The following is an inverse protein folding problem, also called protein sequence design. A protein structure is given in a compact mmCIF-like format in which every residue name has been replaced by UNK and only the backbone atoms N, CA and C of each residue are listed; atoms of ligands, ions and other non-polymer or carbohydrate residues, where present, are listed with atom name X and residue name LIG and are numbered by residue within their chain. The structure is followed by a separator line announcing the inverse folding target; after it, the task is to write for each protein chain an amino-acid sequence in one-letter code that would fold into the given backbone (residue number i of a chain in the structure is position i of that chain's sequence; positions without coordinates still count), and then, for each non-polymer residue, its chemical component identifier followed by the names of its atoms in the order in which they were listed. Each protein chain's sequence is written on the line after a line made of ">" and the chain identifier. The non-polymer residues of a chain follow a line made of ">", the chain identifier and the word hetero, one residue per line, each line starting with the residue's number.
data_IF_146939897914
#
_entry.id   IF_146939897914
#
_cell.length_a   1.000
_cell.length_b   1.000
_cell.length_c   1.000
_cell.angle_alpha   90.00
_cell.angle_beta   90.00
_cell.angle_gamma   90.00
#
_symmetry.space_group_name_H-M   'P 1'
#
loop_
_entity.id
_entity.type
_entity.pdbx_description
1 polymer ?
#
# COMPACT_ATOMS: atom_id res chain seq x y z
N UNK A 1 -1.87 -9.96 12.13
CA UNK A 1 -2.75 -9.53 11.85
C UNK A 1 -3.11 -8.24 12.42
N UNK A 2 -1.99 -7.97 14.07
CA UNK A 2 -1.88 -6.56 14.24
C UNK A 2 -1.84 -5.32 13.37
N UNK A 3 -0.82 -5.91 12.56
CA UNK A 3 -0.34 -4.58 11.16
C UNK A 3 -2.28 -4.03 10.19
N UNK A 4 -2.41 -5.18 9.91
CA UNK A 4 -3.76 -5.01 9.37
C UNK A 4 -4.92 -4.56 10.12
N UNK A 5 -5.15 -4.60 11.23
CA UNK A 5 -5.98 -4.02 12.14
C UNK A 5 -5.53 -2.83 13.29
N UNK A 6 -4.76 -2.37 13.40
CA UNK A 6 -3.81 -1.59 14.03
C UNK A 6 -3.84 0.02 12.69
N UNK A 7 -4.19 1.26 13.80
CA UNK A 7 -4.05 2.28 13.37
C UNK A 7 -2.88 2.68 11.99
N UNK A 8 -2.10 1.75 12.20
CA UNK A 8 -0.88 2.04 10.57
C UNK A 8 -1.71 1.21 9.12
N UNK A 9 -2.77 0.83 9.05
CA UNK A 9 -3.71 0.58 8.30
C UNK A 9 -4.63 1.52 8.11
N UNK A 10 -4.45 2.26 6.64
CA UNK A 10 -5.75 3.16 6.45
C UNK A 10 -6.62 2.52 5.99
N UNK A 11 -7.97 1.86 6.87
CA UNK A 11 -9.50 1.66 6.47
C UNK A 11 -9.71 2.18 5.81
N UNK A 12 -9.93 3.65 5.58
CA UNK A 12 -10.75 4.53 4.43
C UNK A 12 -10.49 4.25 3.26
N UNK A 13 -9.02 4.04 2.69
CA UNK A 13 -8.34 3.95 1.63
C UNK A 13 -7.42 2.96 1.40
N UNK A 14 -7.24 2.14 2.18
CA UNK A 14 -5.87 1.89 1.64
C UNK A 14 -4.37 2.10 1.58
N UNK A 15 -3.60 0.80 1.79
CA UNK A 15 -2.16 1.69 2.13
C UNK A 15 -1.80 1.54 4.49
N UNK A 16 -0.75 1.70 3.78
CA UNK A 16 -0.10 1.61 4.97
C UNK A 16 0.90 2.47 5.66
N UNK A 17 0.93 2.96 6.67
CA UNK A 17 1.69 3.62 7.28
C UNK A 17 3.20 3.06 7.94
N UNK A 18 4.18 3.89 7.90
CA UNK A 18 5.34 3.25 7.79
C UNK A 18 5.82 2.66 9.25
N UNK A 19 5.30 3.09 10.24
CA UNK A 19 5.56 2.40 11.85
C UNK A 19 4.44 2.94 12.58
N UNK A 20 4.24 2.49 14.01
CA UNK A 20 3.75 2.70 14.98
C UNK A 20 4.69 3.31 16.03
N UNK A 21 4.22 4.79 16.15
CA UNK A 21 4.69 5.09 17.90
C UNK A 21 4.20 4.78 19.28
N UNK A 22 3.54 3.36 19.00
CA UNK A 22 3.06 2.89 20.33
C UNK A 22 3.25 1.21 19.86
N UNK A 23 3.13 0.79 21.30
CA UNK A 23 3.58 -1.25 21.15
C UNK A 23 2.27 -1.41 21.50
N UNK A 24 1.18 -0.94 21.21
CA UNK A 24 -0.21 -1.30 20.89
C UNK A 24 -0.21 -1.17 19.74
N UNK A 25 0.21 -0.69 18.55
CA UNK A 25 0.12 -0.70 17.10
C UNK A 25 -1.67 0.43 16.70
N UNK A 26 -1.50 1.51 17.46
CA UNK A 26 -3.13 2.52 17.53
C UNK A 26 -2.31 3.59 16.30
N UNK A 27 -1.34 4.37 16.92
CA UNK A 27 -0.79 5.71 16.83
C UNK A 27 0.28 5.32 15.50
N UNK A 28 0.27 5.16 14.18
CA UNK A 28 1.05 5.34 13.09
C UNK A 28 1.74 6.91 12.84
N UNK A 29 2.88 6.60 12.58
CA UNK A 29 3.74 7.55 11.59
C UNK A 29 2.82 7.80 10.15
N UNK A 30 2.24 8.88 9.90
CA UNK A 30 1.15 8.95 8.87
C UNK A 30 2.17 8.95 7.43
N UNK A 31 3.24 8.62 7.55
CA UNK A 31 4.09 8.79 6.30
C UNK A 31 3.96 7.25 5.61
N UNK A 32 3.60 7.55 4.02
CA UNK A 32 3.15 6.02 3.49
C UNK A 32 4.48 5.91 2.57
N UNK A 33 4.91 4.83 2.57
CA UNK A 33 6.36 4.26 1.65
C UNK A 33 5.78 3.36 0.68
N UNK A 34 6.33 3.61 -0.26
CA UNK A 34 5.96 2.76 -1.79
C UNK A 34 6.71 1.12 -1.07
N UNK A 35 8.60 1.12 -0.89
CA UNK A 35 8.67 0.21 -0.16
C UNK A 35 8.29 -0.99 0.59
N UNK A 36 7.37 0.20 2.34
CA UNK A 36 6.67 -0.42 2.72
C UNK A 36 5.23 -0.97 2.31
N UNK A 37 4.80 -0.57 1.87
CA UNK A 37 3.15 -1.06 1.37
C UNK A 37 3.73 -2.32 -0.05
N UNK A 38 5.03 -1.88 -0.73
CA UNK A 38 5.20 -2.57 -1.53
C UNK A 38 5.31 -4.23 -0.68
N UNK A 39 6.41 -4.42 0.14
CA UNK A 39 6.73 -5.53 1.23
C UNK A 39 5.11 -6.34 1.60
N UNK A 40 4.76 -5.44 2.15
CA UNK A 40 3.21 -6.13 2.76
C UNK A 40 2.56 -6.22 1.78
N UNK A 41 2.58 -6.24 0.63
CA UNK A 41 1.37 -6.54 -0.12
C UNK A 41 1.99 -8.32 -0.83
N UNK A 42 3.00 -8.15 -0.92
CA UNK A 42 4.11 -9.80 -0.77
C UNK A 42 3.89 -10.15 0.02
N UNK A 43 3.81 -9.97 1.50
CA UNK A 43 3.30 -10.82 2.69
C UNK A 43 2.43 -11.16 2.77
N UNK A 44 1.49 -10.29 2.23
CA UNK A 44 0.03 -10.16 2.82
C UNK A 44 -0.57 -11.55 1.68
N UNK A 45 -0.21 -11.46 0.43
CA UNK A 45 -0.30 -12.48 -0.57
C UNK A 45 0.03 -13.75 -0.27
N UNK A 46 0.90 -13.91 0.59
CA UNK A 46 1.78 -15.56 1.08
C UNK A 46 0.94 -15.61 1.98
N UNK A 47 0.48 -14.84 3.13
CA UNK A 47 -0.56 -15.11 4.03
C UNK A 47 -1.85 -15.75 3.74
N UNK A 48 -2.25 -14.94 2.55
CA UNK A 48 -3.47 -15.37 2.20
C UNK A 48 -3.58 -16.88 1.31
N UNK A 49 -2.27 -17.02 0.98
CA UNK A 49 -2.42 -18.42 0.03
C UNK A 49 -2.23 -19.18 1.07
N UNK A 50 -1.73 -19.45 2.37
CA UNK A 50 -1.13 -20.21 3.09
C UNK A 50 -2.38 -20.42 4.03
N UNK A 51 -3.54 -19.50 4.37
CA UNK A 51 -4.14 -19.37 5.18
C UNK A 51 -5.91 -19.18 4.59
N UNK A 52 -5.80 -18.59 3.56
CA UNK A 52 -7.17 -18.59 3.19
C UNK A 52 -7.77 -17.43 4.11
N UNK A 53 -7.40 -17.14 4.37
CA UNK A 53 -8.00 -15.56 5.51
C UNK A 53 -8.83 -14.20 4.84
N UNK A 54 -9.76 -14.05 4.71
CA UNK A 54 -10.61 -13.12 3.82
C UNK A 54 -9.88 -11.83 4.34
N UNK A 55 -9.71 -11.12 5.39
CA UNK A 55 -8.93 -10.02 6.25
C UNK A 55 -7.45 -10.13 5.08
N UNK A 56 -6.60 -10.80 4.81
CA UNK A 56 -5.83 -10.38 4.55
C UNK A 56 -5.73 -10.32 2.70
N UNK A 57 -7.02 -10.82 2.30
CA UNK A 57 -7.01 -10.40 0.14
C UNK A 57 -7.87 -9.32 0.27
N UNK A 58 -8.84 -8.88 1.15
CA UNK A 58 -9.44 -7.37 1.66
C UNK A 58 -8.30 -6.30 1.91
N UNK A 59 -7.12 -6.54 2.45
CA UNK A 59 -6.39 -5.72 3.19
C UNK A 59 -5.07 -5.47 1.53
N UNK A 60 -4.82 -6.59 1.05
CA UNK A 60 -3.90 -6.59 -0.24
C UNK A 60 -4.46 -5.93 -1.18
N UNK A 61 -6.03 -6.22 -1.73
CA UNK A 61 -6.73 -5.43 -3.01
C UNK A 61 -6.74 -3.92 -2.46
N UNK A 62 -7.13 -3.74 -1.03
CA UNK A 62 -7.00 -2.35 -0.95
C UNK A 62 -6.55 -1.33 -0.97
N UNK A 63 -4.69 -2.51 -0.57
CA UNK A 63 -3.53 -1.69 -0.79
C UNK A 63 -3.14 -1.40 -2.13
N UNK A 64 -3.86 -2.81 -3.06
CA UNK A 64 -2.86 -1.92 -4.11
C UNK A 64 -4.09 -1.18 -4.44
N UNK A 65 -5.16 -0.83 -4.51
CA UNK A 65 -6.11 0.11 -4.71
C UNK A 65 -5.77 1.28 -4.93
N UNK A 66 -4.98 1.78 -3.51
CA UNK A 66 -4.19 2.11 -2.99
C UNK A 66 -3.18 2.87 -3.63
N UNK A 67 -2.18 2.31 -4.17
CA UNK A 67 -1.01 2.35 -5.16
C UNK A 67 -1.39 2.36 -6.71
N UNK A 68 -2.20 2.14 -6.99
CA UNK A 68 -2.76 2.34 -8.12
C UNK A 68 -3.13 3.30 -8.56
N UNK A 69 -4.21 4.26 -7.61
CA UNK A 69 -4.76 5.19 -7.78
C UNK A 69 -4.46 6.31 -7.67
N UNK A 70 -3.38 6.50 -6.53
CA UNK A 70 -2.67 7.55 -5.45
C UNK A 70 -1.28 7.64 -6.14
N UNK A 71 -0.61 6.96 -6.02
CA UNK A 71 0.64 6.45 -6.52
C UNK A 71 1.59 6.12 -7.71
N UNK A 72 0.54 5.71 -8.83
CA UNK A 72 1.01 5.35 -10.09
C UNK A 72 1.58 6.34 -11.09
N UNK A 73 2.39 6.61 -11.51
CA UNK A 73 3.07 7.60 -12.51
C UNK A 73 2.18 7.37 -14.12
N UNK A 74 2.02 8.10 -14.86
CA UNK A 74 1.74 8.20 -16.08
C UNK A 74 2.39 7.24 -16.98
N UNK A 75 4.02 7.35 -16.63
CA UNK A 75 4.80 6.26 -17.64
C UNK A 75 4.93 4.99 -16.71
N UNK A 76 3.56 4.53 -15.91
CA UNK A 76 3.81 3.31 -15.65
C UNK A 76 4.76 2.66 -14.30
N UNK A 77 5.34 3.97 -13.62
CA UNK A 77 6.10 3.15 -12.81
C UNK A 77 5.32 4.07 -11.27
N UNK A 78 6.22 4.28 -9.78
CA UNK A 78 5.30 4.19 -8.75
C UNK A 78 5.87 5.41 -8.07
N UNK A 79 5.24 6.10 -7.65
CA UNK A 79 5.79 7.27 -6.72
C UNK A 79 6.48 6.69 -5.62
N UNK A 80 7.34 7.47 -5.00
CA UNK A 80 8.45 7.03 -3.53
C UNK A 80 7.21 7.29 -2.52
N UNK A 81 6.77 8.26 -2.46
CA UNK A 81 5.90 8.42 -0.39
C UNK A 81 5.00 9.65 -1.02
N UNK A 82 3.83 9.37 0.23
CA UNK A 82 3.18 10.41 0.76
C UNK A 82 3.84 11.04 1.89
N UNK A 83 3.67 12.53 2.32
CA UNK A 83 4.34 12.76 3.54
C UNK A 83 3.34 12.38 4.75
N UNK A 84 4.27 12.42 5.95
CA UNK A 84 2.95 12.48 7.06
C UNK A 84 2.78 13.58 7.53
N UNK A 85 2.42 14.39 6.69
CA UNK A 85 1.97 15.76 7.20
C UNK A 85 0.99 16.73 6.25
N UNK A 86 0.13 17.12 5.99
CA UNK A 86 -0.75 17.90 6.06
C UNK A 86 -1.08 19.43 6.18
N UNK A 87 -0.68 20.25 5.38
CA UNK A 87 -0.68 21.28 6.28
C UNK A 87 -0.19 22.01 7.52
N UNK A 88 1.14 21.27 7.45
CA UNK A 88 2.24 21.41 8.50
C UNK A 88 1.68 20.83 10.15
N UNK A 89 0.51 20.02 9.65
CA UNK A 89 -0.20 18.97 11.02
C UNK A 89 0.19 17.74 10.40
N UNK A 90 0.81 16.42 10.72
CA UNK A 90 1.04 15.21 11.25
C UNK A 90 -0.50 15.02 11.62
N UNK A 91 -0.77 13.65 10.09
CA UNK A 91 -2.09 12.97 10.75
C UNK A 91 -3.00 14.06 9.87
N UNK A 92 -3.58 15.04 9.70
CA UNK A 92 -4.78 16.11 9.82
C UNK A 92 -5.54 15.35 8.88
N UNK A 93 -4.63 14.93 7.53
CA UNK A 93 -5.66 13.84 5.90
C UNK A 93 -6.47 12.96 7.08
N UNK A 94 -6.25 12.63 7.97
CA UNK A 94 -5.82 10.70 7.72
C UNK A 94 -7.13 10.41 9.24
N UNK A 95 -7.03 11.58 10.58
CA UNK A 95 -7.71 11.42 11.24
C UNK A 95 -9.11 12.31 11.84
N UNK A 96 -9.75 12.18 12.24
CA UNK A 96 -11.60 12.52 12.04
C UNK A 96 -11.76 12.46 14.01
N UNK A 97 -12.35 13.77 13.74
CA UNK A 97 -13.19 13.97 15.19
C UNK A 97 -14.84 13.21 14.63
N UNK A 98 -15.40 12.84 16.04
CA UNK A 98 -16.32 11.99 15.98
C UNK A 98 -17.46 13.09 15.65
N UNK A 99 -17.33 14.59 15.78
CA UNK A 99 -18.52 15.33 15.19
C UNK A 99 -18.45 15.08 13.56
N UNK A 100 -17.47 15.26 12.63
CA UNK A 100 -17.05 15.03 11.18
C UNK A 100 -17.85 13.53 10.81
N UNK A 101 -17.31 12.36 11.82
CA UNK A 101 -17.83 10.96 11.62
C UNK A 101 -19.34 11.25 11.35
N UNK A 102 -20.09 11.76 12.47
CA UNK A 102 -21.65 11.86 12.84
C UNK A 102 -21.96 12.48 11.39
N UNK A 103 -21.32 13.85 10.95
CA UNK A 103 -22.08 14.42 10.17
C UNK A 103 -21.65 13.77 8.54
N UNK A 104 -20.73 12.87 8.37
CA UNK A 104 -20.58 12.15 7.17
C UNK A 104 -21.49 10.58 7.22
N UNK A 105 -21.92 10.26 8.37
CA UNK A 105 -22.45 9.12 8.33
C UNK A 105 -23.85 8.99 8.93
N UNK A 106 -24.01 10.41 9.27
CA UNK A 106 -25.45 10.43 10.20
C UNK A 106 -25.79 9.36 11.48
N UNK A 107 -27.02 9.85 12.22
CA UNK A 107 -26.99 9.07 13.15
C UNK A 107 -27.35 7.87 13.04
N UNK A 108 -27.36 7.33 13.52
CA UNK A 108 -28.13 5.29 13.54
C UNK A 108 -27.13 4.19 13.70
N UNK A 109 -27.83 3.25 13.46
CA UNK A 109 -26.85 2.04 13.57
C UNK A 109 -25.32 1.96 12.83
N UNK A 110 -25.02 2.24 11.91
CA UNK A 110 -23.71 2.12 11.07
C UNK A 110 -23.35 2.96 11.90
N UNK A 111 -23.26 4.48 12.50
CA UNK A 111 -22.34 5.55 12.80
C UNK A 111 -22.02 4.55 14.29
N UNK A 112 -23.07 3.74 15.27
CA UNK A 112 -22.62 3.11 15.92
C UNK A 112 -22.33 2.11 16.17
N UNK A 113 -22.19 1.10 15.05
CA UNK A 113 -21.07 -0.03 14.75
C UNK A 113 -19.35 0.65 14.79
N UNK A 114 -19.46 1.58 14.08
CA UNK A 114 -18.32 2.85 13.45
C UNK A 114 -17.61 3.07 15.29
N UNK A 115 -18.49 3.13 16.01
CA UNK A 115 -18.09 4.02 17.64
C UNK A 115 -17.75 2.66 18.08
N UNK A 116 -18.30 1.68 17.95
CA UNK A 116 -17.80 0.02 18.69
C UNK A 116 -16.38 -0.39 18.15
N UNK A 117 -16.82 -0.36 16.85
CA UNK A 117 -15.32 -0.97 15.76
C UNK A 117 -14.08 -0.54 16.42
N UNK A 118 -14.40 1.15 16.26
CA UNK A 118 -12.73 1.44 16.42
C UNK A 118 -12.50 2.40 17.54
N UNK A 119 -13.68 2.34 18.42
CA UNK A 119 -13.73 2.85 19.83
C UNK A 119 -13.70 4.23 19.71
N UNK A 120 -14.58 5.08 19.00
CA UNK A 120 -14.64 6.55 18.77
C UNK A 120 -15.38 6.92 20.00
N UNK A 121 -14.76 8.15 20.61
CA UNK A 121 -15.14 8.90 21.57
C UNK A 121 -14.95 10.65 20.95
N UNK A 122 -15.83 11.33 21.43
CA UNK A 122 -15.85 12.83 21.59
C UNK A 122 -14.34 13.70 22.09
N UNK A 123 -13.89 12.60 23.02
CA UNK A 123 -12.34 12.94 23.51
C UNK A 123 -11.62 12.53 22.76
N UNK A 124 -11.78 12.04 21.41
CA UNK A 124 -10.62 11.18 20.70
C UNK A 124 -10.11 10.07 21.21
N UNK A 125 -9.41 9.39 20.24
CA UNK A 125 -8.07 8.64 21.15
C UNK A 125 -6.73 8.53 20.62
N UNK A 126 -6.63 10.19 19.85
CA UNK A 126 -5.22 10.64 19.96
C UNK A 126 -5.63 12.13 19.97
N UNK A 127 -4.32 12.65 19.73
CA UNK A 127 -4.62 14.37 20.08
C UNK A 127 -5.57 15.14 19.58
N UNK A 128 -6.03 16.54 20.12
CA UNK A 128 -6.85 17.12 19.96
C UNK A 128 -8.09 17.18 19.65
N UNK A 129 -8.68 15.71 20.38
CA UNK A 129 -9.95 15.34 19.96
C UNK A 129 -9.94 14.53 18.62
N UNK A 130 -9.10 13.91 18.35
CA UNK A 130 -9.09 13.32 16.80
C UNK A 130 -9.42 11.43 17.30
N UNK A 131 -9.98 10.89 16.27
CA UNK A 131 -9.54 9.58 16.24
C UNK A 131 -8.98 8.98 15.23
N UNK A 132 -7.90 7.82 15.34
CA UNK A 132 -7.50 7.37 14.63
C UNK A 132 -8.26 5.93 14.19
N UNK A 133 -8.50 5.21 13.12
CA UNK A 133 -9.28 4.00 12.74
C UNK A 133 -9.12 2.91 13.09
N UNK A 134 -8.34 2.70 14.28
CA UNK A 134 -7.80 1.37 14.15
C UNK A 134 -9.28 0.28 14.99
N UNK A 135 -8.99 -1.58 14.46
CA UNK A 135 -10.06 -1.84 14.96
C UNK A 135 -9.67 -1.87 16.53
N UNK A 136 -10.35 -2.02 17.07
CA UNK A 136 -10.55 -2.53 18.71
C UNK A 136 -11.24 -3.07 19.03
N UNK A 137 -12.13 -3.69 18.39
CA UNK A 137 -13.05 -5.28 18.58
C UNK A 137 -13.16 -5.99 16.96
N UNK A 138 -13.68 -7.28 17.50
CA UNK A 138 -13.39 -7.70 16.06
C UNK A 138 -14.53 -7.36 15.29
N UNK A 139 -14.59 -7.42 14.11
CA UNK A 139 -15.85 -8.12 13.14
C UNK A 139 -16.97 -8.72 13.48
N UNK A 140 -16.25 -9.91 14.07
CA UNK A 140 -17.45 -11.42 14.45
C UNK A 140 -18.17 -10.71 15.62
N UNK A 141 -17.29 -9.76 16.40
CA UNK A 141 -18.34 -9.52 18.08
C UNK A 141 -18.81 -8.46 17.88
N UNK A 142 -18.23 -7.35 16.80
CA UNK A 142 -19.19 -6.19 16.98
C UNK A 142 -20.89 -6.82 15.67
N UNK A 143 -20.66 -7.59 15.00
CA UNK A 143 -21.84 -8.37 13.99
C UNK A 143 -22.77 -8.88 14.77
N UNK A 144 -22.27 -9.95 15.99
CA UNK A 144 -23.21 -10.64 17.22
C UNK A 144 -23.63 -9.44 17.91
N UNK A 145 -23.12 -8.39 17.99
CA UNK A 145 -23.81 -7.11 19.17
C UNK A 145 -25.22 -6.58 18.38
N UNK A 146 -24.83 -6.41 17.06
CA UNK A 146 -26.12 -5.81 16.03
C UNK A 146 -27.17 -6.84 15.08
N UNK A 147 -26.79 -8.30 15.64
CA UNK A 147 -27.91 -9.42 15.22
C UNK A 147 -27.71 -9.24 13.47
N UNK A 148 -26.34 -9.07 12.99
CA UNK A 148 -26.28 -9.27 11.53
C UNK A 148 -25.28 -10.49 11.21
N UNK A 149 -24.80 -10.54 9.94
CA UNK A 149 -24.04 -11.68 9.89
C UNK A 149 -22.33 -10.94 9.47
N UNK A 150 -21.24 -11.37 9.55
CA UNK A 150 -20.17 -10.99 9.00
C UNK A 150 -20.08 -10.18 7.69
N UNK A 151 -21.18 -10.64 6.80
CA UNK A 151 -20.84 -10.39 5.04
C UNK A 151 -22.08 -8.86 5.25
N UNK A 152 -23.24 -9.17 5.86
CA UNK A 152 -23.90 -7.62 6.28
C UNK A 152 -23.25 -6.30 6.59
N UNK A 153 -22.25 -6.55 8.25
CA UNK A 153 -21.47 -6.32 8.92
C UNK A 153 -20.78 -5.38 7.70
N UNK A 154 -19.83 -6.29 7.55
CA UNK A 154 -18.87 -5.52 5.79
C UNK A 154 -19.25 -4.54 5.43
N UNK A 155 -20.44 -5.39 4.26
CA UNK A 155 -21.33 -3.89 3.58
C UNK A 155 -21.39 -2.45 4.36
N UNK A 156 -21.68 -2.79 5.60
CA UNK A 156 -22.10 -1.41 6.29
C UNK A 156 -21.06 -0.57 6.33
N UNK A 157 -20.24 -1.31 6.60
CA UNK A 157 -18.44 -0.87 6.96
C UNK A 157 -17.47 -0.16 5.47
N UNK A 158 -17.90 -1.19 4.43
CA UNK A 158 -17.55 -0.21 3.10
C UNK A 158 -18.43 1.05 2.83
N UNK A 159 -19.52 0.59 3.10
CA UNK A 159 -20.49 2.12 2.79
C UNK A 159 -20.14 3.50 3.92
N UNK A 160 -19.67 3.10 4.80
CA UNK A 160 -19.36 4.07 5.69
C UNK A 160 -18.15 4.65 5.33
N UNK A 161 -17.57 3.61 5.20
CA UNK A 161 -15.59 4.12 4.34
C UNK A 161 -15.69 4.88 3.31
N UNK A 162 -16.63 4.29 2.16
CA UNK A 162 -16.75 5.16 1.24
C UNK A 162 -17.11 6.20 1.28
N UNK A 163 -18.07 6.53 2.43
CA UNK A 163 -18.57 7.70 2.29
C UNK A 163 -17.57 8.80 2.99
N UNK A 164 -16.84 8.41 4.26
CA UNK A 164 -15.54 8.55 4.44
C UNK A 164 -14.55 9.24 3.43
N UNK A 165 -14.10 8.33 2.70
CA UNK A 165 -13.28 8.54 1.22
C UNK A 165 -13.35 10.27 0.80
N UNK A 166 -14.92 9.53 -0.07
CA UNK A 166 -15.95 10.84 -0.31
C UNK A 166 -15.55 12.42 0.05
N UNK A 167 -15.49 12.19 1.65
CA UNK A 167 -15.34 13.88 2.50
C UNK A 167 -13.74 13.82 2.68
N UNK A 168 -12.59 12.75 2.81
CA UNK A 168 -11.79 12.94 2.99
C UNK A 168 -10.94 14.00 1.59
N UNK A 169 -11.03 13.42 0.60
CA UNK A 169 -11.39 13.65 -0.82
C UNK A 169 -10.66 14.72 -1.47
N UNK A 170 -11.72 15.69 -0.07
CA UNK A 170 -12.21 17.00 -0.25
C UNK A 170 -10.79 18.16 0.71
N UNK A 171 -10.30 17.24 1.31
CA UNK A 171 -9.11 18.01 2.48
C UNK A 171 -7.92 17.87 1.51
N UNK A 172 -6.82 18.59 2.10
CA UNK A 172 -5.54 19.02 1.77
C UNK A 172 -4.74 17.98 1.21
N UNK A 173 -4.33 16.97 0.61
CA UNK A 173 -3.37 15.91 0.79
C UNK A 173 -1.96 15.69 0.98
N UNK A 174 -1.41 15.23 1.67
CA UNK A 174 0.41 14.94 2.16
C UNK A 174 0.04 15.14 1.13
N UNK A 175 2.11 15.72 0.95
CA UNK A 175 2.96 16.19 -0.80
C UNK A 175 3.33 14.51 -0.65
N UNK A 176 2.99 14.48 -2.43
CA UNK A 176 3.72 13.41 -2.63
C UNK A 176 5.03 13.75 -3.11
N UNK A 177 5.76 13.09 -2.78
CA UNK A 177 7.04 12.48 -3.45
C UNK A 177 7.30 12.04 -4.81
N UNK A 178 7.60 12.33 -6.33
CA UNK A 178 7.20 11.74 -6.97
C UNK A 178 8.07 11.45 -7.97
N UNK A 179 9.32 10.91 -6.96
CA UNK A 179 10.13 10.38 -8.05
C UNK A 179 10.31 8.99 -7.95
N UNK A 180 10.38 8.20 -9.00
CA UNK A 180 10.54 6.74 -9.37
C UNK A 180 11.95 5.92 -9.42
N UNK A 181 12.05 5.47 -7.83
CA UNK A 181 13.23 4.74 -7.53
C UNK A 181 13.18 3.28 -7.79
N UNK A 182 14.24 2.92 -8.59
CA UNK A 182 14.70 1.62 -8.95
C UNK A 182 14.46 0.22 -8.15
N UNK A 183 14.84 0.50 -6.93
CA UNK A 183 14.65 -0.67 -5.83
C UNK A 183 12.97 -0.96 -5.69
N UNK A 184 12.62 0.67 -5.35
CA UNK A 184 11.03 0.76 -5.11
C UNK A 184 10.31 -0.10 -5.93
N UNK A 185 10.66 0.13 -6.60
CA UNK A 185 9.77 0.05 -8.15
C UNK A 185 9.63 -1.56 -8.39
N UNK A 186 11.26 -1.66 -8.27
CA UNK A 186 11.53 -3.60 -8.63
C UNK A 186 10.84 -4.30 -7.62
N UNK A 187 10.67 -3.88 -5.90
CA UNK A 187 9.50 -4.20 -5.08
C UNK A 187 8.16 -4.38 -5.39
N UNK A 188 7.63 -3.14 -5.77
CA UNK A 188 6.30 -3.04 -5.73
C UNK A 188 6.02 -3.94 -7.20
N UNK A 189 6.69 -4.06 -8.44
CA UNK A 189 6.57 -4.78 -9.64
C UNK A 189 6.37 -6.36 -8.84
N UNK A 190 7.53 -7.34 -8.08
CA UNK A 190 7.12 -8.43 -7.44
C UNK A 190 5.82 -8.46 -6.33
N UNK A 191 5.86 -7.09 -5.71
CA UNK A 191 4.28 -7.10 -5.08
C UNK A 191 3.27 -7.68 -5.57
N UNK A 192 3.11 -6.70 -6.78
CA UNK A 192 1.85 -6.89 -8.05
C UNK A 192 2.24 -8.70 -8.40
N UNK A 193 3.23 -9.18 -8.86
CA UNK A 193 3.59 -10.77 -9.19
C UNK A 193 2.95 -11.55 -7.86
N UNK A 194 3.18 -11.61 -7.01
CA UNK A 194 3.02 -12.11 -5.88
C UNK A 194 1.60 -11.53 -5.82
N UNK A 195 0.58 -10.97 -5.76
CA UNK A 195 -0.61 -10.47 -5.96
C UNK A 195 -1.30 -11.71 -7.17
N UNK A 196 -1.16 -11.51 -8.00
CA UNK A 196 -1.23 -12.46 -8.89
C UNK A 196 -1.66 -13.69 -8.92
N UNK A 197 -0.37 -14.29 -8.02
CA UNK A 197 0.03 -15.75 -7.50
C UNK A 197 -0.92 -16.07 -6.83
N UNK A 198 -1.43 -15.19 -5.63
CA UNK A 198 -2.21 -15.37 -4.74
C UNK A 198 -3.52 -15.10 -5.25
N UNK A 199 -4.31 -14.54 -6.22
CA UNK A 199 -5.66 -13.98 -6.64
C UNK A 199 -5.75 -14.71 -7.44
N UNK A 200 -5.19 -15.54 -8.41
CA UNK A 200 -5.42 -15.05 -10.06
C UNK A 200 -5.73 -14.00 -10.53
N UNK A 201 -5.95 -12.58 -10.23
CA UNK A 201 -6.42 -11.67 -10.81
C UNK A 201 -4.98 -10.82 -12.10
N UNK A 202 -5.61 -11.11 -13.12
CA UNK A 202 -5.00 -11.24 -14.47
C UNK A 202 -4.03 -9.45 -14.31
N UNK A 203 -5.50 -8.45 -13.96
CA UNK A 203 -4.71 -7.21 -13.59
C UNK A 203 -3.66 -7.14 -12.84
N UNK A 204 -3.08 -7.85 -12.27
CA UNK A 204 -1.59 -7.53 -11.18
C UNK A 204 -0.86 -7.99 -11.81
N UNK A 205 -0.69 -9.12 -12.66
CA UNK A 205 0.04 -9.62 -13.60
C UNK A 205 0.79 -8.65 -14.32
N UNK A 206 -0.30 -7.88 -15.34
CA UNK A 206 -0.30 -6.70 -15.86
C UNK A 206 0.30 -5.39 -15.83
N UNK A 207 -0.19 -5.06 -14.44
CA UNK A 207 0.49 -4.19 -13.48
C UNK A 207 2.13 -4.28 -13.38
N UNK A 208 2.38 -5.76 -12.98
CA UNK A 208 3.92 -6.14 -12.78
C UNK A 208 4.59 -6.03 -14.24
N UNK A 209 4.15 -6.54 -15.26
CA UNK A 209 4.49 -6.70 -16.44
C UNK A 209 4.26 -5.12 -16.84
N UNK A 210 3.98 -4.17 -16.99
CA UNK A 210 3.88 -2.31 -17.09
C UNK A 210 5.42 -1.88 -16.30
N UNK A 211 4.95 -2.45 -15.48
CA UNK A 211 6.46 -1.50 -14.48
C UNK A 211 7.42 -2.13 -14.64
N UNK A 212 7.99 -3.24 -15.10
CA UNK A 212 8.47 -3.81 -15.76
C UNK A 212 9.47 -3.44 -16.93
N UNK A 213 8.68 -2.74 -18.14
CA UNK A 213 8.55 -2.45 -19.10
C UNK A 213 9.05 -0.48 -18.80
N UNK A 214 8.74 -0.35 -17.62
CA UNK A 214 9.14 0.98 -17.07
C UNK A 214 10.49 1.07 -16.71
N UNK A 215 10.82 0.24 -16.14
CA UNK A 215 12.30 0.50 -15.60
C UNK A 215 13.26 0.32 -16.72
N UNK A 216 12.80 -1.00 -17.71
CA UNK A 216 13.86 -1.35 -18.74
C UNK A 216 13.54 0.20 -20.10
N UNK A 217 12.21 0.34 -20.29
CA UNK A 217 12.59 2.02 -21.18
C UNK A 217 12.80 3.34 -20.29
N UNK A 218 13.27 3.30 -19.06
CA UNK A 218 12.87 4.37 -18.48
C UNK A 218 14.29 4.72 -17.51
N UNK A 219 14.58 3.56 -17.05
CA UNK A 219 15.48 3.58 -16.00
C UNK A 219 16.58 2.49 -16.42
N UNK A 220 16.70 2.23 -17.75
CA UNK A 220 17.99 1.63 -17.99
C UNK A 220 18.22 2.31 -19.13
N UNK A 221 19.56 1.99 -19.64
CA UNK A 221 20.52 2.38 -20.58
C UNK A 221 20.70 1.43 -21.97
N UNK A 222 21.50 2.01 -23.05
CA UNK A 222 21.51 0.88 -24.00
C UNK A 222 22.39 -0.07 -23.94
N UNK A 223 23.23 -0.25 -22.69
CA UNK A 223 24.48 -1.07 -22.01
C UNK A 223 23.93 -1.93 -21.24
N UNK A 224 22.31 -2.00 -20.91
CA UNK A 224 21.61 -2.45 -19.83
C UNK A 224 22.37 -1.94 -18.42
N UNK A 225 22.32 -1.03 -18.30
CA UNK A 225 23.33 -0.83 -16.98
C UNK A 225 21.84 0.19 -16.30
N UNK A 226 21.32 0.24 -14.81
CA UNK A 226 20.35 0.91 -14.53
C UNK A 226 20.71 2.04 -13.52
N UNK A 227 20.00 3.16 -13.95
CA UNK A 227 19.92 4.49 -12.71
C UNK A 227 18.97 3.82 -11.78
N UNK A 228 19.87 4.78 -10.54
CA UNK A 228 19.15 4.48 -9.39
C UNK A 228 17.24 5.07 -9.45
N UNK A 229 17.37 6.31 -10.25
CA UNK A 229 16.15 7.57 -9.96
C UNK A 229 15.73 7.82 -11.40
N UNK A 230 14.25 7.93 -11.65
CA UNK A 230 13.83 8.46 -12.84
C UNK A 230 13.02 9.80 -11.97
N UNK A 231 13.15 11.44 -12.93
CA UNK A 231 12.11 12.58 -11.70
C UNK A 231 12.15 12.93 -13.23
N UNK A 232 10.93 14.27 -13.58
CA UNK A 232 11.46 14.61 -14.52
C UNK A 232 11.70 14.63 -15.74
N UNK A 233 11.44 13.25 -16.53
CA UNK A 233 11.76 13.00 -17.82
C UNK A 233 13.67 12.86 -17.08
N UNK A 234 14.46 13.05 -16.32
CA UNK A 234 15.37 12.49 -16.27
C UNK A 234 16.13 11.67 -15.36
N UNK A 235 17.43 10.59 -15.78
CA UNK A 235 17.95 9.59 -14.82
C UNK A 235 19.15 10.24 -14.79
N UNK A 236 19.88 10.67 -13.53
CA UNK A 236 20.72 10.98 -13.03
C UNK A 236 21.96 10.75 -12.04
N UNK A 237 20.87 9.58 -11.55
CA UNK A 237 22.16 8.51 -10.53
C UNK A 237 22.33 7.07 -10.82
N UNK A 238 23.62 6.25 -10.93
CA UNK A 238 23.85 5.45 -11.17
C UNK A 238 23.45 4.39 -9.96
N UNK A 239 22.87 3.52 -10.62
CA UNK A 239 22.06 2.23 -9.46
C UNK A 239 23.05 1.82 -8.64
N UNK A 240 22.44 2.00 -7.27
CA UNK A 240 23.17 1.06 -6.19
C UNK A 240 23.20 -0.61 -6.43
N UNK A 241 23.90 -1.33 -5.85
CA UNK A 241 23.47 -2.59 -5.69
C UNK A 241 22.06 -3.51 -5.36
N UNK A 242 21.40 -2.64 -4.26
CA UNK A 242 20.01 -2.78 -4.28
C UNK A 242 19.35 -2.74 -5.17
N UNK A 243 19.24 -1.57 -6.40
CA UNK A 243 18.83 -1.40 -7.23
C UNK A 243 18.83 -2.55 -8.50
N UNK A 244 19.82 -3.26 -8.43
CA UNK A 244 20.15 -4.32 -9.25
C UNK A 244 19.10 -5.79 -8.78
N UNK A 245 19.78 -5.87 -7.30
CA UNK A 245 19.12 -6.63 -6.68
C UNK A 245 17.84 -6.86 -6.48
N UNK A 246 16.95 -6.18 -6.32
CA UNK A 246 15.69 -6.07 -6.26
C UNK A 246 14.73 -6.22 -7.90
N UNK A 247 15.13 -5.57 -8.88
CA UNK A 247 15.20 -5.74 -10.42
C UNK A 247 15.33 -6.94 -10.79
N UNK A 248 16.54 -7.53 -10.07
CA UNK A 248 16.62 -9.26 -10.28
C UNK A 248 15.65 -9.85 -9.82
N UNK A 249 15.12 -9.88 -8.83
CA UNK A 249 14.36 -10.29 -8.02
C UNK A 249 12.79 -10.38 -8.88
N UNK A 250 12.40 -9.23 -9.36
CA UNK A 250 11.11 -8.81 -10.01
C UNK A 250 10.97 -9.49 -11.25
N UNK A 251 12.14 -9.44 -11.73
CA UNK A 251 12.45 -9.69 -13.52
C UNK A 251 12.01 -11.63 -13.34
N UNK A 252 12.75 -12.23 -12.05
CA UNK A 252 13.14 -13.79 -12.35
C UNK A 252 10.79 -14.04 -12.10
N UNK A 253 10.39 -13.34 -11.13
CA UNK A 253 9.33 -13.46 -10.16
C UNK A 253 8.25 -13.39 -11.89
N UNK A 254 8.40 -12.85 -12.59
CA UNK A 254 7.83 -12.12 -13.18
C UNK A 254 7.87 -13.76 -14.59
N UNK A 255 9.31 -13.93 -15.04
CA UNK A 255 9.16 -14.83 -15.46
C UNK A 255 8.66 -16.36 -15.13
N UNK A 256 9.13 -17.03 -13.73
CA UNK A 256 8.45 -17.75 -13.16
C UNK A 256 7.08 -17.92 -13.15
N UNK A 257 6.42 -16.60 -13.39
CA UNK A 257 4.50 -16.70 -14.08
C UNK A 257 4.30 -16.61 -15.23
N UNK A 258 5.15 -16.24 -16.51
CA UNK A 258 4.85 -16.29 -17.81
C UNK A 258 5.62 -17.23 -18.50
N UNK A 259 6.94 -17.47 -17.95
CA UNK A 259 7.70 -18.33 -18.84
C UNK A 259 8.21 -17.48 -19.85
N UNK A 260 8.13 -16.19 -20.11
CA UNK A 260 8.64 -15.15 -21.20
C UNK A 260 10.25 -14.93 -20.93
N UNK A 261 10.77 -15.82 -21.30
CA UNK A 261 12.69 -15.44 -21.48
C UNK A 261 13.12 -14.77 -21.79
N UNK A 262 12.65 -13.49 -21.83
CA UNK A 262 13.14 -11.53 -22.08
C UNK A 262 13.29 -11.72 -20.80
N UNK A 263 12.44 -11.91 -19.55
CA UNK A 263 12.70 -10.88 -18.17
C UNK A 263 14.10 -12.19 -17.51
N UNK A 264 14.36 -13.64 -18.29
CA UNK A 264 15.21 -14.33 -16.82
C UNK A 264 16.41 -13.81 -17.69
N UNK A 265 16.53 -13.56 -19.45
CA UNK A 265 17.22 -12.71 -19.67
C UNK A 265 18.30 -11.86 -19.16
N UNK A 266 17.14 -10.80 -19.03
CA UNK A 266 17.50 -9.58 -18.14
C UNK A 266 18.48 -9.62 -17.11
N UNK A 267 17.49 -10.32 -16.30
CA UNK A 267 17.90 -10.92 -14.79
C UNK A 267 19.41 -11.45 -15.09
N UNK A 268 19.61 -12.33 -15.59
CA UNK A 268 20.83 -13.00 -16.28
C UNK A 268 22.13 -12.07 -16.59
N UNK A 269 21.70 -11.08 -17.87
CA UNK A 269 22.43 -9.68 -17.62
C UNK A 269 22.77 -8.97 -16.35
N UNK A 270 21.74 -8.61 -15.46
CA UNK A 270 22.18 -8.10 -14.25
C UNK A 270 23.02 -8.29 -13.27
N UNK A 271 23.09 -9.83 -13.10
CA UNK A 271 23.74 -11.09 -11.91
C UNK A 271 25.16 -10.84 -12.52
N UNK A 272 25.22 -10.94 -13.57
CA UNK A 272 26.80 -11.07 -14.81
C UNK A 272 27.33 -9.72 -13.95
N UNK A 273 26.58 -8.71 -14.27
CA UNK A 273 26.71 -6.91 -14.02
C UNK A 273 27.23 -7.09 -12.47
N UNK A 274 26.11 -7.09 -11.39
CA UNK A 274 26.65 -7.22 -10.25
C UNK A 274 28.15 -8.03 -10.10
N UNK A 275 28.45 -9.27 -10.17
CA UNK A 275 29.35 -10.00 -10.31
C UNK A 275 30.82 -9.40 -10.28
N UNK A 276 30.41 -9.05 -11.70
CA UNK A 276 31.76 -8.16 -11.92
C UNK A 276 32.04 -6.88 -11.44
N UNK A 277 31.09 -5.58 -10.80
CA UNK A 277 31.29 -4.64 -10.41
C UNK A 277 30.98 -4.10 -8.75
N UNK A 278 30.69 -5.38 -7.76
CA UNK A 278 29.78 -5.30 -7.08
C UNK A 278 30.40 -6.45 -6.27
N UNK A 279 31.51 -6.97 -6.44
CA UNK A 279 31.93 -8.07 -5.52
C UNK A 279 33.52 -6.99 -5.67
N UNK A 280 33.92 -7.71 -3.98
CA UNK A 280 35.51 -7.48 -3.50
C UNK A 280 36.40 -7.98 -4.13
#
# INVERSE_FOLDING_TARGET
>A
NRMTTGGIYDVVEGGFSRYTTDPEWRVPHFEKMLYDNAQLISVLAYAYQTTNNPLYKQTLTQTIEFIKNNSTSPDGGFYSSYDAESEGVEGKYYVWTLAEIKQVIGVGEPLNILIDLHKLSDAGNWEHGNNILFQSASVSEVAKKYNKTNAELQTILNDSYAKLLAKRSSRVKPRLDNKVLTSWNAMMIKAYADAYSATGNMEYLNLAVKGAQMITSKLMDQDHKLYRNFHNNNKTINAFLEDYVFSIDAFLRIYELTFDEVYLKQAKFWVDYVMNHFSD
#
